data_IF_023560766990
#
_entry.id   IF_023560766990
#
_cell.length_a   1.000
_cell.length_b   1.000
_cell.length_c   1.000
_cell.angle_alpha   90.00
_cell.angle_beta   90.00
_cell.angle_gamma   90.00
#
_symmetry.space_group_name_H-M   'P 1'
#
loop_
_entity.id
_entity.type
_entity.pdbx_description
1 polymer ?
#
# COMPACT_ATOMS: atom_id res chain seq x y z
N UNK A 1 -7.71 15.89 -14.14
CA UNK A 1 -7.24 14.40 -13.12
C UNK A 1 -5.79 15.15 -13.04
N UNK A 2 -5.10 14.67 -11.80
CA UNK A 2 -4.13 15.22 -11.25
C UNK A 2 -3.05 13.99 -12.06
N UNK A 3 -2.61 14.16 -12.39
CA UNK A 3 -1.93 13.08 -13.08
C UNK A 3 -0.63 12.06 -12.21
N UNK A 4 -0.55 12.32 -10.78
CA UNK A 4 0.18 12.60 -10.05
C UNK A 4 -0.72 10.87 -9.20
N UNK A 5 -2.11 11.17 -8.68
CA UNK A 5 -2.68 10.03 -8.41
C UNK A 5 -3.17 9.23 -9.41
N UNK A 6 -2.75 8.87 -10.79
CA UNK A 6 -3.23 8.26 -11.66
C UNK A 6 -1.56 7.48 -11.81
N UNK A 7 -0.63 8.17 -11.13
CA UNK A 7 0.72 7.27 -11.61
C UNK A 7 0.78 6.65 -10.30
N UNK A 8 0.57 7.13 -8.73
CA UNK A 8 0.39 6.18 -8.12
C UNK A 8 -0.54 4.94 -7.81
N UNK A 9 -1.58 5.21 -8.36
CA UNK A 9 -2.40 4.16 -8.24
C UNK A 9 -1.76 3.07 -9.47
N UNK A 10 -1.42 3.01 -10.31
CA UNK A 10 -1.00 2.33 -11.37
C UNK A 10 0.64 1.65 -10.87
N UNK A 11 1.33 2.41 -10.08
CA UNK A 11 2.57 1.79 -9.28
C UNK A 11 2.22 1.00 -8.08
N UNK A 12 0.65 1.31 -7.14
CA UNK A 12 0.41 0.75 -6.32
C UNK A 12 0.06 -0.73 -6.77
N UNK A 13 -1.12 -0.78 -7.82
CA UNK A 13 -1.04 -2.10 -7.99
C UNK A 13 -0.12 -3.17 -8.40
N UNK A 14 0.73 -1.98 -9.41
CA UNK A 14 1.74 -3.15 -9.94
C UNK A 14 2.58 -4.13 -8.68
N UNK A 15 2.63 -2.73 -7.60
CA UNK A 15 3.67 -3.26 -6.64
C UNK A 15 2.54 -4.30 -5.76
N UNK A 16 1.12 -4.18 -5.53
CA UNK A 16 0.32 -5.21 -4.69
C UNK A 16 0.40 -6.77 -6.16
N UNK A 17 0.44 -6.77 -6.78
CA UNK A 17 0.48 -7.78 -8.05
C UNK A 17 1.77 -8.71 -7.33
N UNK A 18 3.15 -7.44 -7.69
CA UNK A 18 4.80 -8.30 -7.39
C UNK A 18 4.20 -8.60 -5.76
N UNK A 19 3.67 -7.89 -4.49
CA UNK A 19 3.85 -8.44 -3.54
C UNK A 19 3.28 -9.69 -3.41
N UNK A 20 1.90 -9.99 -3.81
CA UNK A 20 1.39 -11.44 -4.12
C UNK A 20 1.89 -12.27 -4.42
N UNK A 21 2.62 -12.46 -5.84
CA UNK A 21 3.29 -13.10 -6.50
C UNK A 21 4.55 -13.01 -5.38
N UNK A 22 5.37 -12.24 -5.03
CA UNK A 22 6.27 -12.89 -4.21
C UNK A 22 6.40 -13.71 -3.11
N UNK A 23 4.81 -13.41 -2.73
CA UNK A 23 4.93 -14.15 -1.15
C UNK A 23 4.23 -15.64 -1.67
N UNK A 24 3.88 -15.57 -2.52
CA UNK A 24 3.07 -17.29 -3.25
C UNK A 24 4.75 -18.16 -3.86
N UNK A 25 5.91 -17.12 -4.20
CA UNK A 25 6.81 -17.98 -4.98
C UNK A 25 8.23 -18.00 -3.90
N UNK A 26 8.48 -16.98 -2.89
CA UNK A 26 9.41 -16.90 -1.82
C UNK A 26 8.73 -17.90 -0.66
N UNK A 27 8.01 -17.69 -0.02
CA UNK A 27 7.13 -18.34 1.19
C UNK A 27 7.75 -17.21 2.16
N UNK A 28 7.91 -16.03 1.73
CA UNK A 28 8.19 -15.34 3.23
C UNK A 28 7.05 -14.33 2.94
N UNK A 29 7.09 -13.56 4.19
CA UNK A 29 5.79 -13.12 4.57
C UNK A 29 5.44 -11.30 4.15
N UNK A 30 7.36 -10.97 4.02
CA UNK A 30 7.49 -9.77 3.68
C UNK A 30 7.07 -8.81 2.53
N UNK A 31 6.99 -9.75 1.37
CA UNK A 31 6.38 -9.30 -0.03
C UNK A 31 4.95 -8.88 0.11
N UNK A 32 3.78 -9.59 0.90
CA UNK A 32 2.97 -9.86 1.23
C UNK A 32 2.87 -8.20 1.52
N UNK A 33 3.45 -8.12 2.90
CA UNK A 33 2.76 -6.48 3.91
C UNK A 33 3.00 -5.41 2.48
N UNK A 34 4.21 -5.62 2.22
CA UNK A 34 4.52 -4.25 0.65
C UNK A 34 2.95 -4.48 0.11
N UNK A 35 2.73 -5.32 -0.70
CA UNK A 35 1.89 -5.26 -1.69
C UNK A 35 0.40 -4.82 -0.69
N UNK A 36 0.44 -5.42 0.57
CA UNK A 36 -1.05 -4.81 0.96
C UNK A 36 -0.80 -3.72 1.00
N UNK A 37 0.09 -2.95 1.88
CA UNK A 37 0.57 -1.71 2.20
C UNK A 37 0.21 -0.46 0.99
N UNK A 38 0.75 -0.84 -0.14
CA UNK A 38 0.79 -0.18 -1.40
C UNK A 38 -1.02 -0.31 -1.91
N UNK A 39 -1.52 -1.28 -1.54
CA UNK A 39 -3.20 -1.55 -2.02
C UNK A 39 -3.93 -0.68 -1.42
N UNK A 40 -3.38 -0.71 0.02
CA UNK A 40 -4.27 0.98 0.94
C UNK A 40 -4.11 2.11 0.33
N UNK A 41 -2.71 2.21 -0.10
CA UNK A 41 -2.67 3.61 -0.77
C UNK A 41 -2.70 3.74 -2.08
N UNK A 42 -2.98 2.56 -3.04
CA UNK A 42 -3.83 2.83 -4.07
C UNK A 42 -5.79 2.95 -4.07
N UNK A 43 -6.57 2.34 -2.91
CA UNK A 43 -7.60 2.76 -2.70
C UNK A 43 -7.55 4.15 -2.25
N UNK A 44 -6.95 4.73 -1.50
CA UNK A 44 -6.80 5.99 -1.20
C UNK A 44 -6.68 7.17 -2.90
N UNK A 45 -5.71 6.49 -3.23
CA UNK A 45 -5.77 7.23 -4.94
C UNK A 45 -6.46 7.38 -5.66
N UNK A 46 -7.27 5.73 -5.47
CA UNK A 46 -8.66 6.23 -6.44
C UNK A 46 -9.47 6.93 -5.90
N UNK A 47 -10.04 6.68 -4.28
CA UNK A 47 -10.88 7.67 -4.05
C UNK A 47 -10.54 9.43 -4.00
N UNK A 48 -8.98 9.65 -4.33
CA UNK A 48 -9.09 10.88 -4.97
C UNK A 48 -9.09 11.04 -6.25
N UNK A 49 -9.06 10.58 -7.66
CA UNK A 49 -9.67 10.44 -8.65
C UNK A 49 -11.33 10.54 -8.84
N UNK A 50 -12.12 9.54 -8.25
CA UNK A 50 -13.67 9.59 -8.26
C UNK A 50 -13.66 11.02 -7.09
N UNK A 51 -13.14 12.06 -6.77
CA UNK A 51 -13.78 13.20 -6.19
C UNK A 51 -14.17 12.85 -4.72
N UNK A 52 -13.90 11.58 -4.45
CA UNK A 52 -14.66 11.29 -3.35
C UNK A 52 -13.74 11.84 -1.27
N UNK A 53 -12.70 12.65 -2.12
CA UNK A 53 -11.64 12.86 -1.58
C UNK A 53 -12.18 13.83 -0.11
N UNK A 54 -13.15 14.59 -0.04
CA UNK A 54 -13.60 15.80 1.16
C UNK A 54 -14.91 14.74 1.78
N UNK A 55 -15.55 13.70 1.10
CA UNK A 55 -16.54 13.15 2.17
C UNK A 55 -15.74 11.88 2.67
N UNK A 56 -14.60 11.55 2.49
CA UNK A 56 -14.08 10.25 3.07
C UNK A 56 -12.80 10.48 3.96
N UNK A 57 -12.28 12.02 4.04
CA UNK A 57 -11.01 12.49 4.58
C UNK A 57 -10.60 11.98 5.46
N UNK A 58 -11.33 11.70 6.52
CA UNK A 58 -11.09 10.62 7.84
C UNK A 58 -10.44 9.20 7.33
N UNK A 59 -11.23 8.51 6.80
CA UNK A 59 -11.23 7.41 6.17
C UNK A 59 -10.44 7.35 5.20
N UNK A 60 -9.64 8.42 3.85
CA UNK A 60 -8.19 8.24 3.44
C UNK A 60 -7.33 8.53 4.48
N UNK A 61 -6.97 9.38 5.68
CA UNK A 61 -6.14 9.68 6.35
C UNK A 61 -6.02 8.16 7.32
N UNK A 62 -7.48 7.47 7.76
CA UNK A 62 -6.96 6.09 8.25
C UNK A 62 -6.42 5.19 7.76
N UNK A 63 -6.31 4.84 6.53
CA UNK A 63 -5.80 4.20 5.38
C UNK A 63 -4.51 4.35 5.06
N UNK A 64 -4.13 5.32 5.06
CA UNK A 64 -2.93 6.03 4.84
C UNK A 64 -2.33 5.74 5.95
N UNK A 65 -2.46 5.92 6.95
CA UNK A 65 -1.64 5.73 8.71
C UNK A 65 -1.53 4.35 8.46
N UNK A 66 -2.47 3.69 7.89
CA UNK A 66 -2.73 1.65 8.16
C UNK A 66 -1.31 1.06 7.35
N UNK A 67 -1.43 1.94 6.16
CA UNK A 67 -0.35 1.56 5.37
C UNK A 67 0.78 1.76 5.54
N UNK A 68 1.12 2.83 6.16
CA UNK A 68 2.89 3.62 6.85
C UNK A 68 2.79 2.67 7.93
N UNK A 69 2.30 2.18 8.61
CA UNK A 69 2.02 1.22 9.67
C UNK A 69 2.54 0.02 9.39
N UNK A 70 2.00 -0.71 8.47
CA UNK A 70 2.11 -1.51 7.81
C UNK A 70 4.10 -1.61 6.78
N UNK A 71 4.37 -0.62 6.84
CA UNK A 71 5.58 -0.15 6.21
C UNK A 71 6.58 -0.68 6.85
N UNK A 72 6.23 0.49 8.12
CA UNK A 72 7.10 0.57 8.99
C UNK A 72 7.39 -1.22 9.76
N UNK A 73 6.27 -1.83 9.81
CA UNK A 73 6.43 -3.06 11.04
C UNK A 73 7.13 -3.88 10.26
N UNK A 74 7.07 -3.93 8.50
CA UNK A 74 7.44 -4.66 7.52
C UNK A 74 9.27 -4.78 7.26
N UNK A 75 9.29 -3.71 7.44
CA UNK A 75 11.18 -2.79 7.54
C UNK A 75 11.51 -3.29 8.97
N UNK A 76 10.92 -3.15 9.95
CA UNK A 76 11.42 -3.60 11.24
C UNK A 76 11.70 -4.98 11.75
N UNK A 77 10.53 -5.48 10.97
CA UNK A 77 10.95 -7.07 10.98
C UNK A 77 12.06 -7.30 10.44
N UNK A 78 12.21 -7.27 9.45
CA UNK A 78 13.09 -7.31 8.27
C UNK A 78 14.41 -7.13 8.51
N UNK A 79 14.56 -5.72 8.86
CA UNK A 79 16.05 -5.16 9.40
C UNK A 79 16.52 -5.19 10.76
N UNK A 80 15.61 -5.49 11.81
CA UNK A 80 15.83 -5.68 13.31
C UNK A 80 15.06 -6.58 13.71
N UNK A 81 14.21 -7.04 13.02
CA UNK A 81 13.94 -8.58 13.60
C UNK A 81 15.10 -10.06 14.03
N UNK A 82 15.19 -10.60 15.05
CA UNK A 82 16.46 -11.50 15.36
C UNK A 82 15.44 -12.34 14.61
N UNK A 83 16.54 -13.58 14.28
CA UNK A 83 16.25 -14.84 13.49
C UNK A 83 15.66 -15.93 14.55
#
# INVERSE_FOLDING_TARGET
MNEIYVVNLVLSAVILIFGLIGWRRSGKVFPLYIGIAFGLFGLSHLAMLLGLAASLEVALIVIRTVAYLIVVYAVYKVAFGSK
#
